data_IF_537746307895
#
_entry.id   IF_537746307895
#
_cell.length_a   1.000
_cell.length_b   1.000
_cell.length_c   1.000
_cell.angle_alpha   90.00
_cell.angle_beta   90.00
_cell.angle_gamma   90.00
#
_symmetry.space_group_name_H-M   'P 1'
#
loop_
_entity.id
_entity.type
_entity.pdbx_description
1 polymer ?
#
# COMPACT_ATOMS: atom_id res chain seq x y z
N UNK A 1 2.63 18.59 -17.04
CA UNK A 1 2.71 19.78 -16.51
C UNK A 1 4.40 20.41 -16.27
N UNK A 2 5.21 19.83 -16.00
CA UNK A 2 6.48 20.16 -15.92
C UNK A 2 7.25 20.83 -17.60
N UNK A 3 6.81 20.20 -18.63
CA UNK A 3 7.06 21.34 -19.80
C UNK A 3 5.85 22.26 -19.97
N UNK A 4 5.05 22.37 -19.10
CA UNK A 4 4.28 23.53 -19.39
C UNK A 4 4.72 24.32 -18.02
N UNK A 5 6.29 24.55 -17.65
CA UNK A 5 7.21 24.65 -16.44
C UNK A 5 6.03 25.03 -15.17
N UNK A 6 5.17 24.18 -14.78
CA UNK A 6 4.45 24.04 -13.83
C UNK A 6 5.04 23.03 -12.80
N UNK A 7 5.38 22.96 -11.68
CA UNK A 7 6.18 22.01 -10.60
C UNK A 7 4.81 21.18 -10.08
N UNK A 8 4.40 19.98 -10.36
CA UNK A 8 3.77 19.42 -9.63
C UNK A 8 3.63 18.72 -8.34
N UNK A 9 3.46 19.28 -7.40
CA UNK A 9 3.62 18.62 -5.69
C UNK A 9 2.75 17.94 -5.49
N UNK A 10 2.75 16.82 -5.29
CA UNK A 10 1.30 15.62 -5.57
C UNK A 10 1.63 14.72 -3.78
N UNK A 11 0.69 14.66 -3.14
CA UNK A 11 0.78 13.73 -1.93
C UNK A 11 1.33 12.01 -2.70
N UNK A 12 2.29 11.44 -1.51
CA UNK A 12 2.20 9.95 -2.04
C UNK A 12 1.04 8.91 -1.51
N UNK A 13 0.00 9.25 -0.89
CA UNK A 13 -1.00 8.49 -0.21
C UNK A 13 -0.99 8.31 0.81
N UNK A 14 -1.71 7.82 1.71
CA UNK A 14 -2.18 7.87 2.90
C UNK A 14 -2.19 6.20 3.11
N UNK A 15 -1.82 5.01 2.41
CA UNK A 15 -1.72 3.49 2.69
C UNK A 15 -1.03 2.79 2.92
N UNK A 16 0.31 3.37 3.66
CA UNK A 16 1.48 3.05 4.51
C UNK A 16 1.04 2.00 5.72
N UNK A 17 2.03 0.77 5.85
CA UNK A 17 2.98 1.60 5.94
C UNK A 17 3.93 0.69 4.88
N UNK A 18 3.03 -0.31 4.02
CA UNK A 18 3.32 -1.62 3.50
C UNK A 18 4.25 -0.92 1.91
N UNK A 19 4.99 -1.21 1.41
CA UNK A 19 5.22 -1.01 -0.14
C UNK A 19 4.35 -1.41 -1.03
N UNK A 20 4.66 -0.70 -2.42
CA UNK A 20 3.68 -0.68 -3.40
C UNK A 20 2.53 0.23 -3.04
N UNK A 21 1.95 1.25 -2.36
CA UNK A 21 0.91 1.92 -1.90
C UNK A 21 1.17 2.97 -2.59
N UNK A 22 2.04 3.68 -3.36
CA UNK A 22 1.93 5.18 -3.64
C UNK A 22 0.46 5.61 -4.72
N UNK A 23 -0.30 6.42 -4.70
CA UNK A 23 -1.30 6.52 -5.07
C UNK A 23 -0.83 6.93 -6.35
N UNK A 24 -1.99 7.17 -7.68
CA UNK A 24 -2.29 7.93 -8.38
C UNK A 24 -2.88 9.20 -7.95
N UNK A 25 -2.48 10.21 -8.54
CA UNK A 25 -1.48 10.86 -9.81
C UNK A 25 0.51 10.68 -8.85
N UNK A 26 0.57 10.66 -7.85
CA UNK A 26 1.94 10.92 -7.16
C UNK A 26 3.02 9.54 -8.11
N UNK A 27 2.67 8.63 -8.77
CA UNK A 27 3.57 7.74 -8.85
C UNK A 27 3.55 7.99 -10.41
N UNK A 28 3.41 9.48 -10.92
CA UNK A 28 3.91 9.68 -11.88
C UNK A 28 5.20 10.29 -12.36
N UNK A 29 5.30 9.89 -13.62
CA UNK A 29 7.24 10.65 -13.81
C UNK A 29 6.98 12.32 -14.00
N UNK A 30 7.91 12.65 -13.43
CA UNK A 30 7.98 13.97 -13.39
C UNK A 30 7.20 14.99 -12.12
N UNK A 31 6.06 14.01 -11.38
CA UNK A 31 5.61 14.23 -10.29
C UNK A 31 6.33 14.45 -8.74
N UNK A 32 6.59 15.83 -8.21
CA UNK A 32 7.19 15.61 -6.78
C UNK A 32 6.38 15.05 -6.19
N UNK A 33 7.08 13.73 -6.07
CA UNK A 33 5.81 13.18 -4.76
C UNK A 33 6.16 13.15 -3.37
N UNK A 34 5.59 13.83 -2.78
CA UNK A 34 5.51 13.60 -1.18
C UNK A 34 5.13 12.83 -0.16
N UNK A 35 5.99 11.74 0.83
CA UNK A 35 5.74 11.68 1.41
C UNK A 35 5.35 12.19 2.74
N UNK A 36 5.11 11.54 3.98
CA UNK A 36 4.88 11.79 5.24
C UNK A 36 5.84 11.83 6.49
N UNK A 37 6.07 12.33 7.52
CA UNK A 37 7.14 12.41 8.58
C UNK A 37 6.03 12.57 9.94
N UNK A 38 6.20 12.36 10.79
CA UNK A 38 5.92 12.47 12.30
C UNK A 38 7.02 12.90 13.29
N UNK A 39 7.37 14.07 12.97
CA UNK A 39 8.23 14.70 14.01
C UNK A 39 7.85 14.81 15.57
N UNK A 40 8.80 14.48 16.49
CA UNK A 40 8.11 13.80 17.69
C UNK A 40 8.03 15.06 18.58
N UNK A 41 8.54 16.40 19.00
CA UNK A 41 7.53 17.30 19.12
C UNK A 41 6.40 17.68 18.34
N UNK A 42 5.80 17.40 17.28
CA UNK A 42 4.51 17.87 16.86
C UNK A 42 3.49 16.95 17.33
N UNK A 43 3.79 15.36 17.13
CA UNK A 43 3.40 14.50 18.18
C UNK A 43 2.96 14.41 19.68
N UNK A 44 4.18 14.60 20.38
CA UNK A 44 3.98 15.13 21.81
C UNK A 44 2.84 16.37 22.01
N UNK A 45 3.25 17.45 21.35
CA UNK A 45 2.39 18.68 21.42
C UNK A 45 1.07 17.77 21.12
N UNK A 46 0.28 17.23 20.60
CA UNK A 46 -0.95 16.82 19.52
C UNK A 46 -1.09 16.19 21.29
N UNK A 47 -0.76 15.06 21.35
CA UNK A 47 -0.77 13.99 22.33
C UNK A 47 -1.22 14.94 23.77
N UNK A 48 -0.11 15.93 24.20
CA UNK A 48 -0.72 16.59 25.31
C UNK A 48 -1.98 17.59 25.18
N UNK A 49 -2.77 18.40 23.70
CA UNK A 49 -3.65 18.37 23.99
C UNK A 49 -5.01 17.77 24.26
N UNK A 50 -4.54 16.34 23.57
CA UNK A 50 -5.72 15.33 23.78
C UNK A 50 -5.85 14.72 24.74
N UNK A 51 -4.98 14.82 25.39
CA UNK A 51 -4.76 13.69 26.67
C UNK A 51 -4.37 14.38 27.90
N UNK A 52 -3.62 15.40 27.84
CA UNK A 52 -3.55 16.09 29.12
C UNK A 52 -1.62 15.69 29.22
N UNK A 53 -1.22 16.73 30.43
CA UNK A 53 -0.13 17.56 30.29
C UNK A 53 1.08 16.34 29.83
N UNK A 54 0.95 15.19 30.73
CA UNK A 54 2.08 14.07 31.02
C UNK A 54 1.76 13.20 29.68
N UNK A 55 0.95 13.25 28.90
CA UNK A 55 0.68 11.96 27.94
C UNK A 55 1.48 12.31 27.24
N UNK A 56 2.01 12.98 26.58
CA UNK A 56 2.67 13.61 25.34
C UNK A 56 4.26 12.42 25.13
N UNK A 57 5.16 12.83 26.47
CA UNK A 57 6.17 12.00 26.72
C UNK A 57 5.90 10.53 26.56
N UNK A 58 5.03 10.07 27.63
CA UNK A 58 4.70 8.67 27.41
C UNK A 58 4.29 8.21 26.43
N UNK A 59 3.47 8.71 25.63
CA UNK A 59 2.58 8.52 24.21
C UNK A 59 3.75 8.00 22.68
N UNK A 60 5.03 9.18 23.00
CA UNK A 60 5.60 9.18 22.14
C UNK A 60 7.70 9.83 22.82
N UNK A 61 8.02 8.23 23.26
CA UNK A 61 9.17 8.50 24.22
C UNK A 61 10.22 8.39 23.23
N UNK A 62 10.17 7.88 22.53
CA UNK A 62 11.38 7.94 21.29
C UNK A 62 11.80 9.51 20.80
N UNK A 63 12.89 10.33 20.83
CA UNK A 63 12.83 11.20 20.04
C UNK A 63 13.06 11.64 19.23
N UNK A 64 13.50 10.22 18.13
CA UNK A 64 13.78 10.47 16.68
C UNK A 64 12.63 11.09 15.84
N UNK A 65 13.02 11.93 14.51
CA UNK A 65 11.87 12.30 14.02
C UNK A 65 11.51 10.50 13.09
N UNK A 66 9.99 10.07 12.82
CA UNK A 66 9.99 9.27 11.82
C UNK A 66 9.19 9.22 10.88
N UNK A 67 9.24 8.45 9.39
CA UNK A 67 8.27 8.77 8.49
C UNK A 67 7.17 8.20 9.23
N UNK A 68 5.68 8.69 8.60
CA UNK A 68 4.46 8.38 9.44
C UNK A 68 4.13 7.31 9.10
N UNK A 69 3.49 6.26 9.79
CA UNK A 69 2.97 4.79 9.15
C UNK A 69 2.04 5.06 8.19
N UNK A 70 0.96 5.71 8.22
CA UNK A 70 0.21 5.96 7.00
C UNK A 70 0.76 6.27 5.56
N UNK A 71 2.22 7.16 5.78
CA UNK A 71 3.06 7.51 4.75
C UNK A 71 3.43 6.67 3.36
N UNK A 72 2.21 6.71 2.56
CA UNK A 72 2.62 5.23 1.55
C UNK A 72 4.17 5.14 0.72
N UNK A 73 4.29 4.31 0.18
CA UNK A 73 5.86 3.86 0.46
C UNK A 73 5.94 3.06 -0.93
N UNK A 74 7.39 3.69 -1.92
CA UNK A 74 7.97 3.14 -2.95
C UNK A 74 7.73 1.13 -2.68
N UNK A 75 8.62 0.98 -3.69
CA UNK A 75 8.55 0.72 -5.07
C UNK A 75 7.41 1.03 -5.73
N UNK A 76 7.09 2.02 -6.73
CA UNK A 76 6.15 1.50 -7.68
C UNK A 76 6.06 0.14 -8.47
N UNK A 77 4.54 -0.04 -9.14
CA UNK A 77 4.66 -1.54 -9.36
C UNK A 77 5.61 -1.90 -10.75
N UNK A 78 5.51 -0.14 -11.50
CA UNK A 78 6.89 -0.54 -12.61
C UNK A 78 8.90 -0.10 -11.81
N UNK A 79 8.76 -0.46 -10.57
CA UNK A 79 10.08 -0.41 -9.86
C UNK A 79 10.88 0.43 -9.64
N UNK A 80 10.09 2.05 -9.65
CA UNK A 80 10.73 2.96 -9.57
C UNK A 80 10.56 3.26 -8.26
N UNK A 81 11.90 4.34 -7.77
CA UNK A 81 11.38 4.78 -6.11
C UNK A 81 10.43 6.14 -6.04
N UNK A 82 9.69 5.60 -5.12
CA UNK A 82 8.70 7.09 -4.65
C UNK A 82 8.60 6.32 -3.03
N UNK A 83 8.58 7.84 -2.56
CA UNK A 83 8.22 9.29 -2.42
C UNK A 83 9.35 10.06 -2.95
N UNK A 84 9.31 11.07 -3.75
CA UNK A 84 10.91 11.52 -4.16
C UNK A 84 11.40 12.78 -2.49
N UNK A 85 10.53 13.14 -2.15
CA UNK A 85 11.05 13.69 -0.74
C UNK A 85 9.74 13.50 0.65
N UNK A 86 10.20 13.72 1.91
CA UNK A 86 9.14 13.55 2.75
C UNK A 86 9.25 14.96 3.58
N UNK A 87 8.38 15.39 4.30
CA UNK A 87 7.58 16.52 4.98
C UNK A 87 6.89 16.21 6.42
N UNK A 88 6.96 16.93 7.31
CA UNK A 88 6.20 16.34 8.49
C UNK A 88 4.43 16.72 7.69
N UNK A 89 4.01 15.27 8.50
CA UNK A 89 2.59 15.33 7.89
C UNK A 89 1.48 14.83 9.22
N UNK A 90 1.87 14.50 10.29
CA UNK A 90 1.92 14.18 11.31
C UNK A 90 1.68 15.74 12.23
N UNK A 91 0.34 15.38 13.16
CA UNK A 91 0.30 16.48 13.92
C UNK A 91 0.40 18.26 13.19
N UNK A 92 0.22 17.85 11.94
CA UNK A 92 0.18 19.46 11.25
C UNK A 92 -0.79 20.53 11.76
N UNK A 93 -0.21 21.57 13.11
CA UNK A 93 -1.26 22.33 12.85
C UNK A 93 -1.58 23.23 12.06
N UNK A 94 -2.97 24.25 12.09
CA UNK A 94 -3.12 25.08 10.63
C UNK A 94 -4.86 25.29 10.55
N UNK A 95 -4.84 26.24 9.96
CA UNK A 95 -6.57 26.76 9.90
C UNK A 95 -6.84 25.41 8.67
N UNK A 96 -8.28 25.99 8.45
CA UNK A 96 -8.92 25.07 7.24
C UNK A 96 -8.70 23.87 7.26
N UNK A 97 -8.76 23.10 8.40
CA UNK A 97 -8.30 21.21 8.43
C UNK A 97 -10.14 20.78 9.00
N UNK A 98 -10.79 21.96 10.26
CA UNK A 98 -12.08 21.42 10.58
C UNK A 98 -13.58 21.79 9.65
N UNK A 99 -14.41 21.05 9.92
CA UNK A 99 -15.52 21.68 9.29
C UNK A 99 -15.87 23.17 9.12
N UNK A 100 -15.55 24.20 9.63
CA UNK A 100 -15.58 25.51 9.52
C UNK A 100 -14.22 26.06 8.90
N UNK A 101 -14.16 27.11 7.62
CA UNK A 101 -13.43 27.16 6.88
C UNK A 101 -12.26 28.05 8.24
N UNK A 102 -12.30 28.35 9.21
CA UNK A 102 -12.10 29.06 9.82
C UNK A 102 -11.28 28.51 11.04
N UNK A 103 -11.70 27.17 11.59
CA UNK A 103 -11.55 26.45 12.57
C UNK A 103 -9.69 26.02 12.53
N UNK A 104 -9.29 26.53 13.40
CA UNK A 104 -7.46 26.05 13.98
C UNK A 104 -7.55 24.54 14.16
N UNK A 105 -6.93 23.71 13.59
CA UNK A 105 -7.16 22.13 14.34
C UNK A 105 -5.23 21.48 13.85
N UNK A 106 -5.52 20.74 14.86
CA UNK A 106 -4.42 19.19 13.78
C UNK A 106 -5.34 18.53 12.96
N UNK A 107 -4.15 18.45 11.80
CA UNK A 107 -4.51 17.48 10.74
C UNK A 107 -3.62 16.51 10.48
N UNK A 108 -3.92 15.25 9.89
CA UNK A 108 -2.77 13.97 9.74
C UNK A 108 -2.87 13.74 8.22
N UNK A 109 -1.68 13.23 7.41
CA UNK A 109 -1.97 12.96 6.04
C UNK A 109 -0.83 13.67 5.62
N UNK A 110 -0.20 12.56 4.09
CA UNK A 110 0.44 12.83 2.90
C UNK A 110 -0.35 15.04 2.13
N UNK A 111 -1.88 14.72 2.48
CA UNK A 111 -2.24 16.08 1.97
C UNK A 111 -1.60 17.17 2.79
N UNK A 112 -1.21 16.77 3.97
CA UNK A 112 -0.55 18.11 4.51
C UNK A 112 0.96 18.22 4.49
N UNK A 113 1.75 17.50 4.31
CA UNK A 113 3.64 17.29 4.09
C UNK A 113 3.58 17.88 2.51
N UNK A 114 2.23 17.78 1.70
CA UNK A 114 2.07 18.34 0.36
C UNK A 114 2.41 19.29 0.18
N UNK A 115 1.64 20.53 0.86
CA UNK A 115 1.39 22.03 1.10
C UNK A 115 2.72 22.61 1.12
N UNK A 116 3.48 22.02 2.02
CA UNK A 116 4.72 22.56 2.48
C UNK A 116 5.85 22.44 1.70
N UNK A 117 5.92 21.23 0.82
CA UNK A 117 6.96 21.21 -0.50
C UNK A 117 6.34 21.99 -1.63
N UNK A 118 4.81 22.02 -1.54
CA UNK A 118 4.69 23.62 -2.91
C UNK A 118 4.97 24.44 -1.69
N UNK A 119 5.25 25.35 -1.16
CA UNK A 119 5.18 26.28 -0.65
C UNK A 119 6.80 26.37 -0.85
N UNK A 120 7.87 25.53 -0.04
CA UNK A 120 8.84 25.68 -0.86
C UNK A 120 9.38 25.70 -2.44
N UNK A 121 8.57 25.29 -3.17
CA UNK A 121 8.71 24.97 -4.66
C UNK A 121 8.32 26.72 -5.08
N UNK A 122 6.98 27.04 -4.73
CA UNK A 122 6.82 28.58 -4.80
C UNK A 122 7.97 29.87 -4.44
N UNK A 123 8.58 29.36 -2.99
CA UNK A 123 9.68 30.47 -2.72
C UNK A 123 10.81 29.86 -3.65
N UNK A 124 11.23 28.60 -3.89
CA UNK A 124 12.47 28.44 -5.37
C UNK A 124 11.86 29.10 -6.78
N UNK A 125 10.58 28.99 -6.58
CA UNK A 125 10.66 30.29 -7.97
C UNK A 125 10.44 31.73 -8.01
N UNK A 126 10.01 32.18 -6.85
CA UNK A 126 9.99 33.30 -6.70
C UNK A 126 11.81 33.50 -6.53
N UNK A 127 13.00 33.12 -5.95
CA UNK A 127 14.06 33.60 -6.14
C UNK A 127 14.34 33.14 -7.68
N UNK A 128 14.12 32.42 -8.04
CA UNK A 128 15.37 31.75 -9.28
C UNK A 128 13.71 31.96 -10.70
N UNK A 129 13.28 32.97 -10.89
CA UNK A 129 12.21 33.18 -12.32
C UNK A 129 12.73 32.65 -12.96
N UNK A 130 13.69 32.30 -13.68
CA UNK A 130 14.36 31.82 -14.76
C UNK A 130 14.09 30.05 -14.78
N UNK A 131 14.44 29.57 -13.97
CA UNK A 131 14.87 28.40 -13.60
C UNK A 131 13.40 27.60 -14.34
N UNK A 132 13.93 26.27 -14.58
CA UNK A 132 12.48 25.56 -15.12
C UNK A 132 11.66 25.11 -14.01
N UNK A 133 10.88 24.30 -14.34
CA UNK A 133 9.62 23.59 -13.32
C UNK A 133 10.76 22.26 -12.66
N UNK A 134 11.37 21.59 -14.10
CA UNK A 134 12.34 20.75 -13.69
C UNK A 134 13.66 20.61 -13.14
N UNK A 135 14.12 21.93 -13.06
CA UNK A 135 15.52 22.27 -12.14
C UNK A 135 14.47 22.35 -10.60
N UNK A 136 13.61 23.38 -10.64
CA UNK A 136 12.77 23.76 -9.32
C UNK A 136 12.75 22.28 -8.38
N UNK A 137 11.86 21.45 -9.05
CA UNK A 137 11.58 19.78 -8.79
C UNK A 137 12.91 19.33 -8.11
N UNK A 138 13.99 19.31 -9.29
CA UNK A 138 14.90 18.62 -8.87
C UNK A 138 16.21 18.64 -7.92
N UNK A 139 16.15 20.03 -7.97
CA UNK A 139 16.89 20.68 -7.05
C UNK A 139 15.99 20.05 -4.88
N UNK A 140 14.97 20.35 -5.30
CA UNK A 140 14.12 20.17 -3.68
C UNK A 140 14.24 18.51 -3.67
N UNK A 141 14.50 17.76 -4.56
CA UNK A 141 14.88 16.16 -4.41
C UNK A 141 16.16 16.51 -3.81
N UNK A 142 16.89 16.47 -4.85
CA UNK A 142 18.23 16.43 -4.74
C UNK A 142 18.99 17.19 -2.93
N UNK A 143 17.91 18.04 -2.68
CA UNK A 143 18.25 18.91 -1.12
C UNK A 143 18.10 18.06 0.09
N UNK A 144 17.18 16.75 -0.64
CA UNK A 144 16.26 15.82 0.55
C UNK A 144 17.57 15.79 1.38
N UNK A 145 17.43 15.63 3.03
CA UNK A 145 18.18 15.52 3.93
C UNK A 145 17.89 14.26 4.66
N UNK A 146 18.31 13.28 4.56
CA UNK A 146 18.23 11.75 5.16
C UNK A 146 18.29 11.29 6.30
N UNK A 147 19.07 12.28 7.39
CA UNK A 147 19.61 12.61 8.46
C UNK A 147 18.67 12.99 9.35
N UNK A 148 17.68 13.69 9.24
CA UNK A 148 16.76 14.41 9.66
C UNK A 148 15.46 13.11 10.26
N UNK A 149 15.50 11.83 9.41
CA UNK A 149 14.74 10.31 9.68
C UNK A 149 15.65 10.20 10.66
N UNK A 150 14.61 9.22 11.90
CA UNK A 150 16.13 8.66 12.43
C UNK A 150 15.52 7.26 12.96
N UNK A 151 14.19 7.02 11.81
CA UNK A 151 13.54 5.41 12.52
C UNK A 151 14.53 4.30 11.57
N UNK A 152 15.26 4.89 10.71
CA UNK A 152 16.07 3.69 9.96
C UNK A 152 15.72 3.48 8.93
N UNK A 153 14.43 4.37 8.06
CA UNK A 153 13.67 4.47 6.77
C UNK A 153 14.73 4.75 5.65
N UNK A 154 14.30 3.51 4.91
CA UNK A 154 15.36 3.51 3.70
C UNK A 154 14.07 4.44 2.97
N UNK A 155 15.65 4.64 1.16
CA UNK A 155 14.72 5.38 0.13
C UNK A 155 13.43 5.45 -0.29
N UNK A 156 12.94 4.22 -0.84
CA UNK A 156 12.01 3.79 -0.27
C UNK A 156 10.44 3.97 0.53
N UNK A 157 10.81 4.74 1.73
CA UNK A 157 10.11 5.19 2.52
C UNK A 157 9.68 6.86 2.51
N UNK A 158 10.77 7.75 2.29
CA UNK A 158 11.42 8.71 3.01
C UNK A 158 11.77 9.51 1.48
N UNK A 159 12.36 8.87 0.24
CA UNK A 159 12.91 9.51 -0.88
C UNK A 159 14.39 9.87 -0.58
N UNK A 160 14.51 10.95 -1.17
CA UNK A 160 15.86 11.31 -1.01
C UNK A 160 16.10 11.78 0.90
N UNK A 161 15.04 11.95 1.49
CA UNK A 161 14.48 12.27 2.48
C UNK A 161 13.60 14.21 3.23
N UNK A 162 13.67 14.17 4.27
CA UNK A 162 13.49 15.44 4.59
C UNK A 162 13.75 16.58 3.86
N UNK A 163 12.55 17.32 3.70
CA UNK A 163 12.97 18.85 3.04
C UNK A 163 14.00 19.59 3.70
N UNK A 164 14.80 20.41 2.35
CA UNK A 164 15.46 21.01 2.74
C UNK A 164 15.51 22.49 2.11
N UNK A 165 14.80 23.24 2.51
CA UNK A 165 14.62 24.91 1.30
C UNK A 165 15.96 25.49 1.16
N UNK A 166 17.01 25.16 2.07
CA UNK A 166 18.01 26.41 2.08
C UNK A 166 18.87 25.65 1.28
N UNK A 167 19.51 24.25 1.00
CA UNK A 167 20.22 23.58 -0.06
C UNK A 167 19.64 23.23 -1.16
N UNK A 168 17.98 23.78 -1.10
CA UNK A 168 17.45 23.58 -2.36
C UNK A 168 17.89 25.19 -3.11
N UNK A 169 17.85 25.84 -2.42
CA UNK A 169 18.42 27.38 -2.73
C UNK A 169 19.98 27.40 -3.24
N UNK A 170 20.53 26.81 -2.29
CA UNK A 170 21.80 26.65 -2.68
C UNK A 170 22.48 26.26 -3.72
N UNK A 171 21.59 25.07 -4.81
CA UNK A 171 21.67 23.66 -5.76
C UNK A 171 21.04 24.76 -6.91
N UNK A 172 19.92 25.65 -6.51
CA UNK A 172 19.65 26.23 -7.24
C UNK A 172 20.71 27.56 -7.93
N UNK A 173 20.70 28.24 -7.23
CA UNK A 173 22.48 29.28 -6.78
C UNK A 173 23.64 28.81 -7.69
N UNK A 174 24.02 27.97 -7.55
CA UNK A 174 24.74 26.97 -8.54
C UNK A 174 24.67 27.40 -9.96
N UNK A 175 23.49 27.24 -10.50
CA UNK A 175 23.50 27.08 -12.05
C UNK A 175 23.07 26.14 -12.57
N UNK A 176 23.44 24.67 -11.41
CA UNK A 176 23.98 23.25 -12.49
C UNK A 176 23.29 22.39 -11.93
N UNK A 177 21.61 22.34 -11.94
CA UNK A 177 20.46 21.76 -11.72
C UNK A 177 20.30 21.63 -12.67
N UNK A 178 19.97 19.89 -13.38
CA UNK A 178 20.01 18.82 -14.55
C UNK A 178 18.73 19.07 -14.44
N UNK A 179 18.04 19.27 -15.79
CA UNK A 179 16.09 19.38 -15.75
C UNK A 179 15.87 17.75 -16.14
N UNK A 180 17.00 17.07 -16.63
CA UNK A 180 16.30 15.58 -16.27
C UNK A 180 15.42 15.00 -15.45
N UNK A 181 14.54 14.29 -15.87
CA UNK A 181 14.04 13.44 -15.15
C UNK A 181 13.99 12.31 -15.43
N UNK A 182 14.09 11.28 -14.29
CA UNK A 182 14.27 9.95 -14.40
C UNK A 182 12.92 8.83 -14.90
N UNK A 183 12.88 8.65 -16.02
CA UNK A 183 11.71 8.11 -16.09
C UNK A 183 11.48 6.70 -16.04
N UNK A 184 12.25 5.72 -15.15
CA UNK A 184 12.47 4.39 -14.82
C UNK A 184 12.89 3.51 -15.88
N UNK A 185 12.74 3.78 -17.36
CA UNK A 185 12.63 2.91 -18.69
C UNK A 185 11.67 2.03 -18.63
N UNK A 186 11.17 1.61 -19.35
CA UNK A 186 10.20 0.50 -19.93
C UNK A 186 9.96 -0.53 -18.85
N UNK A 187 8.59 -0.50 -18.37
CA UNK A 187 9.11 -1.81 -17.14
C UNK A 187 8.62 -3.47 -17.68
N UNK A 188 9.34 -4.28 -16.91
CA UNK A 188 8.59 -5.71 -17.34
C UNK A 188 7.30 -6.01 -17.12
N UNK A 189 6.71 -6.65 -17.41
CA UNK A 189 5.03 -7.21 -17.09
C UNK A 189 5.04 -7.85 -16.07
N UNK A 190 5.99 -8.32 -15.62
CA UNK A 190 5.79 -8.82 -14.34
C UNK A 190 6.55 -8.06 -12.86
N UNK A 191 5.71 -7.54 -12.00
CA UNK A 191 5.79 -7.04 -11.18
C UNK A 191 6.76 -7.05 -9.92
N UNK A 192 7.38 -8.31 -10.02
CA UNK A 192 8.65 -9.19 -9.33
C UNK A 192 9.77 -8.95 -9.74
N UNK A 193 9.93 -8.68 -11.24
CA UNK A 193 10.79 -8.26 -12.01
C UNK A 193 11.45 -6.47 -12.02
N UNK A 194 9.90 -5.91 -12.12
CA UNK A 194 10.62 -4.95 -11.53
C UNK A 194 11.11 -4.13 -10.57
N UNK A 195 10.13 -5.08 -9.37
CA UNK A 195 10.89 -4.41 -7.80
C UNK A 195 11.78 -4.98 -7.68
N UNK A 196 12.49 -5.99 -7.97
CA UNK A 196 13.68 -6.67 -7.66
C UNK A 196 15.08 -6.07 -8.29
N UNK A 197 14.72 -5.39 -9.73
CA UNK A 197 15.58 -4.55 -10.08
C UNK A 197 15.67 -3.08 -10.08
N UNK A 198 14.53 -2.56 -9.28
CA UNK A 198 14.59 -1.04 -8.98
C UNK A 198 14.89 -1.34 -7.65
N UNK A 199 14.86 -2.15 -6.93
CA UNK A 199 14.84 -1.86 -5.29
C UNK A 199 15.63 -3.31 -4.65
N UNK A 200 16.01 -3.11 -3.25
CA UNK A 200 16.99 -4.16 -2.64
C UNK A 200 15.87 -5.33 -2.54
N UNK A 201 14.23 -4.79 -2.54
CA UNK A 201 13.48 -5.71 -2.18
C UNK A 201 13.05 -7.36 -3.16
N UNK A 202 13.04 -8.61 -2.22
CA UNK A 202 12.74 -9.45 -2.86
C UNK A 202 11.25 -10.19 -3.15
N UNK A 203 10.62 -11.06 -3.97
CA UNK A 203 9.68 -11.41 -3.66
C UNK A 203 9.72 -13.25 -3.77
N UNK A 204 9.50 -13.48 -2.50
CA UNK A 204 9.11 -15.27 -1.74
C UNK A 204 8.31 -15.63 -1.98
N UNK A 205 8.42 -17.11 -2.20
CA UNK A 205 6.96 -18.06 -1.98
C UNK A 205 7.55 -19.13 -1.53
N UNK A 206 6.39 -20.04 -1.22
CA UNK A 206 6.13 -21.36 -0.42
C UNK A 206 6.50 -21.16 0.62
N UNK A 207 7.37 -22.03 1.22
CA UNK A 207 7.24 -21.49 2.98
C UNK A 207 8.46 -20.60 3.14
N UNK A 208 8.60 -19.39 3.69
CA UNK A 208 9.33 -18.56 4.24
C UNK A 208 9.64 -18.26 5.41
N UNK A 209 10.92 -17.81 5.90
CA UNK A 209 10.83 -17.73 7.15
C UNK A 209 12.22 -16.41 7.41
N UNK A 210 11.69 -15.50 8.13
CA UNK A 210 12.68 -13.92 7.90
C UNK A 210 12.48 -14.00 9.56
N UNK A 211 13.96 -13.07 9.88
CA UNK A 211 14.25 -12.79 11.48
C UNK A 211 14.39 -11.50 10.87
N UNK A 212 13.81 -9.98 11.79
CA UNK A 212 13.90 -8.83 11.87
C UNK A 212 14.44 -8.51 13.60
N UNK A 213 16.02 -8.28 13.29
CA UNK A 213 16.24 -7.84 14.30
C UNK A 213 16.56 -6.02 14.80
N UNK A 214 16.88 -5.57 16.17
CA UNK A 214 16.50 -4.14 16.23
C UNK A 214 16.04 -3.26 15.42
N UNK A 215 15.25 -3.11 15.15
CA UNK A 215 13.75 -2.62 14.20
C UNK A 215 13.81 -1.00 15.60
N UNK A 216 14.08 -0.29 15.21
CA UNK A 216 14.10 0.71 15.69
C UNK A 216 11.99 1.33 15.98
N UNK A 217 12.36 2.33 16.55
CA UNK A 217 10.83 2.84 16.79
C UNK A 217 10.38 3.72 15.39
N UNK A 218 9.57 3.32 14.50
CA UNK A 218 9.08 3.08 13.27
C UNK A 218 9.83 2.78 12.05
N UNK A 219 10.79 2.26 12.71
CA UNK A 219 11.49 0.81 11.25
C UNK A 219 10.55 0.15 10.87
N UNK A 220 10.22 -0.17 9.72
CA UNK A 220 9.60 -1.11 9.09
C UNK A 220 10.76 -1.83 7.77
N UNK A 221 10.32 -3.13 7.86
CA UNK A 221 10.65 -4.27 7.18
C UNK A 221 9.53 -5.03 6.49
N UNK A 222 9.82 -5.83 5.26
CA UNK A 222 8.94 -6.43 4.94
C UNK A 222 9.45 -8.13 4.15
N UNK A 223 8.49 -8.96 4.03
CA UNK A 223 8.09 -9.87 3.52
C UNK A 223 7.51 -9.88 2.66
N UNK A 224 8.09 -9.84 0.86
CA UNK A 224 7.02 -9.56 -0.32
C UNK A 224 6.05 -11.10 -0.47
N UNK A 225 5.14 -11.31 -0.49
CA UNK A 225 4.86 -13.08 -0.45
C UNK A 225 3.80 -13.03 -1.78
N UNK A 226 4.47 -14.20 -2.53
CA UNK A 226 3.38 -14.24 -3.81
C UNK A 226 2.23 -15.45 -3.80
N UNK A 227 1.08 -14.60 -3.88
CA UNK A 227 0.05 -15.72 -4.10
C UNK A 227 -0.45 -16.06 -5.08
N UNK A 228 -0.46 -17.14 -5.01
CA UNK A 228 -0.74 -17.70 -6.34
C UNK A 228 -2.06 -17.88 -6.80
N UNK A 229 -2.90 -18.74 -7.65
CA UNK A 229 -3.75 -18.94 -8.25
C UNK A 229 -4.35 -20.17 -7.14
N UNK A 230 -6.01 -20.27 -6.90
CA UNK A 230 -6.25 -21.24 -5.75
C UNK A 230 -5.55 -21.55 -4.37
N UNK A 231 -5.30 -20.27 -4.14
CA UNK A 231 -4.55 -20.24 -2.39
C UNK A 231 -5.77 -20.09 -1.51
N UNK A 232 -6.34 -21.26 -0.83
CA UNK A 232 -7.23 -20.60 -0.01
C UNK A 232 -7.39 -20.06 1.57
N UNK A 233 -5.89 -19.79 1.58
CA UNK A 233 -5.15 -19.31 2.97
C UNK A 233 -3.97 -18.43 3.09
N UNK A 234 -3.49 -17.58 3.40
CA UNK A 234 -2.26 -17.32 3.88
C UNK A 234 -1.93 -17.51 5.12
N UNK A 235 -1.17 -18.09 5.73
CA UNK A 235 -1.18 -17.90 7.41
C UNK A 235 0.16 -17.82 7.28
N UNK A 236 0.18 -16.51 8.76
CA UNK A 236 1.47 -15.75 8.77
C UNK A 236 1.49 -16.37 10.55
N UNK A 237 2.64 -16.27 10.72
CA UNK A 237 3.11 -16.77 12.27
C UNK A 237 4.08 -16.16 12.70
N UNK A 238 3.50 -15.19 13.96
CA UNK A 238 4.84 -13.70 14.37
C UNK A 238 5.11 -14.54 15.76
N UNK A 239 6.08 -14.96 15.74
CA UNK A 239 7.03 -15.57 16.85
C UNK A 239 8.20 -14.46 17.54
N UNK A 240 9.02 -15.09 18.78
CA UNK A 240 10.16 -14.67 19.42
C UNK A 240 10.15 -13.31 19.85
N UNK A 241 8.66 -12.49 19.68
CA UNK A 241 8.74 -10.79 19.59
C UNK A 241 9.51 -10.55 21.47
N UNK A 242 10.65 -9.83 20.94
CA UNK A 242 11.82 -9.88 21.77
C UNK A 242 12.03 -8.19 21.91
N UNK A 243 11.33 -7.20 23.03
CA UNK A 243 11.89 -5.57 23.11
C UNK A 243 13.55 -5.88 23.85
N UNK A 244 14.44 -4.71 23.19
CA UNK A 244 15.75 -5.04 23.72
C UNK A 244 15.96 -4.03 25.22
N UNK A 245 14.93 -3.02 25.94
CA UNK A 245 14.84 -2.49 26.64
C UNK A 245 13.86 -3.11 27.96
N UNK A 246 14.51 -3.32 29.36
CA UNK A 246 13.94 -4.27 30.52
C UNK A 246 12.42 -3.18 30.53
N UNK A 247 11.35 -4.04 31.36
CA UNK A 247 10.14 -3.12 31.22
C UNK A 247 9.75 -1.86 31.84
N UNK A 248 10.68 -1.24 32.33
CA UNK A 248 10.86 -0.17 33.04
C UNK A 248 11.26 1.05 31.74
N UNK A 249 12.37 0.54 31.04
CA UNK A 249 12.44 1.56 30.11
C UNK A 249 11.67 1.95 28.83
N UNK A 250 10.88 0.57 28.76
CA UNK A 250 9.94 0.14 27.62
C UNK A 250 9.33 1.67 27.36
N UNK A 251 7.75 1.66 26.17
CA UNK A 251 7.27 2.55 26.44
C UNK A 251 6.12 2.19 27.93
N UNK A 252 5.66 3.34 28.55
CA UNK A 252 5.12 2.99 29.81
C UNK A 252 3.32 2.88 29.29
N UNK A 253 3.14 3.51 28.50
CA UNK A 253 1.53 3.06 28.27
C UNK A 253 1.47 1.32 27.58
N UNK A 254 2.44 1.13 26.57
CA UNK A 254 1.97 0.26 25.94
C UNK A 254 2.92 -0.83 25.82
N UNK A 255 3.92 -0.90 26.53
CA UNK A 255 5.29 -1.68 26.15
C UNK A 255 5.61 -1.11 24.48
N UNK A 256 6.94 -2.01 24.78
CA UNK A 256 8.00 -1.35 23.05
C UNK A 256 7.31 -3.18 22.53
N UNK A 257 6.64 -3.00 21.45
CA UNK A 257 5.65 -3.88 20.67
C UNK A 257 6.03 -4.23 19.22
N UNK A 258 5.73 -5.55 18.54
CA UNK A 258 5.49 -5.30 17.25
C UNK A 258 5.03 -4.68 15.97
N UNK A 259 4.63 -4.53 15.35
CA UNK A 259 3.28 -3.85 14.31
C UNK A 259 3.46 -4.27 13.21
N UNK A 260 2.14 -5.12 12.90
CA UNK A 260 2.32 -6.37 11.66
C UNK A 260 1.05 -5.59 10.76
N UNK A 261 1.62 -4.56 9.73
CA UNK A 261 0.70 -5.04 8.56
C UNK A 261 0.60 -5.94 7.38
N UNK A 262 -0.69 -6.12 7.17
CA UNK A 262 -0.98 -7.25 5.81
C UNK A 262 -1.50 -6.59 4.59
N UNK A 263 -1.08 -6.20 3.80
CA UNK A 263 -1.67 -5.56 2.61
C UNK A 263 -1.49 -6.60 1.22
N UNK A 264 -3.02 -6.82 0.93
CA UNK A 264 -3.65 -7.35 -0.43
C UNK A 264 -2.80 -7.21 -1.62
N UNK A 265 -2.66 -8.15 -2.30
CA UNK A 265 -2.35 -8.26 -3.54
C UNK A 265 -1.94 -6.72 -4.56
N UNK A 266 -3.15 -6.03 -4.34
CA UNK A 266 -3.32 -4.80 -5.25
C UNK A 266 -2.16 -3.59 -5.62
N UNK A 267 -1.89 -3.40 -6.02
CA UNK A 267 -0.60 -2.66 -6.25
C UNK A 267 -1.25 -1.15 -7.07
N UNK A 268 -2.58 -1.21 -7.22
CA UNK A 268 -3.22 0.39 -7.72
C UNK A 268 -4.22 0.41 -6.93
N UNK A 269 -5.13 1.14 -6.69
CA UNK A 269 -6.15 1.65 -6.48
C UNK A 269 -6.61 1.47 -4.83
N UNK A 270 -5.64 1.61 -4.05
CA UNK A 270 -5.69 0.53 -2.67
C UNK A 270 -6.12 1.78 -2.12
N UNK A 271 -7.10 1.49 -0.91
CA UNK A 271 -8.06 1.58 -0.41
C UNK A 271 -9.41 1.53 -0.30
N UNK A 272 -10.12 1.13 -1.74
CA UNK A 272 -11.21 0.66 -1.47
C UNK A 272 -11.67 -0.69 -1.31
N UNK A 273 -11.85 -0.45 -0.46
CA UNK A 273 -12.69 -2.06 -0.04
C UNK A 273 -12.18 -3.01 0.94
N UNK A 274 -11.35 -2.73 1.68
CA UNK A 274 -11.02 -3.57 3.19
C UNK A 274 -9.52 -4.61 2.89
N UNK A 275 -8.77 -4.01 1.63
CA UNK A 275 -7.57 -4.51 1.21
C UNK A 275 -6.45 -4.42 1.96
N UNK A 276 -6.47 -3.88 3.26
CA UNK A 276 -5.60 -3.71 4.33
C UNK A 276 -6.53 -3.75 5.79
N UNK A 277 -5.00 -5.14 6.61
CA UNK A 277 -5.58 -5.72 7.35
C UNK A 277 -4.43 -5.42 8.70
N UNK A 278 -4.65 -4.91 9.45
CA UNK A 278 -3.60 -4.34 10.43
C UNK A 278 -3.88 -4.83 11.88
N UNK A 279 -2.70 -5.16 12.57
CA UNK A 279 -2.93 -6.27 14.35
C UNK A 279 -1.47 -5.80 14.75
N UNK A 280 -1.43 -5.20 16.45
CA UNK A 280 -0.32 -5.32 16.99
C UNK A 280 -0.05 -6.18 17.71
N UNK A 281 0.62 -7.04 17.85
CA UNK A 281 1.45 -7.98 18.94
C UNK A 281 2.83 -7.78 19.82
N UNK A 282 2.24 -8.17 21.00
CA UNK A 282 3.35 -7.39 22.17
C UNK A 282 3.76 -8.89 22.72
N UNK A 283 3.17 -10.29 22.10
CA UNK A 283 3.64 -11.74 22.38
C UNK A 283 3.92 -12.85 21.03
N UNK A 284 3.44 -12.23 19.95
CA UNK A 284 3.16 -13.03 18.90
C UNK A 284 2.54 -13.38 18.77
N UNK A 285 2.02 -14.08 17.35
CA UNK A 285 0.53 -14.77 17.14
C UNK A 285 0.40 -15.00 15.77
N UNK A 286 -0.84 -15.59 15.46
CA UNK A 286 -1.01 -16.18 14.33
C UNK A 286 -2.13 -15.31 13.68
N UNK A 287 -1.71 -14.68 11.95
CA UNK A 287 -2.32 -14.33 11.40
C UNK A 287 -2.93 -14.81 10.32
N UNK A 288 -4.17 -14.73 9.61
CA UNK A 288 -4.89 -15.90 8.68
C UNK A 288 -5.50 -14.64 7.96
N UNK A 289 -4.85 -15.09 6.34
CA UNK A 289 -5.59 -13.99 5.32
C UNK A 289 -6.57 -15.16 4.48
N UNK A 290 -7.56 -15.37 5.33
CA UNK A 290 -8.83 -15.68 4.13
C UNK A 290 -8.95 -15.52 2.22
N UNK A 291 -9.20 -16.31 1.50
CA UNK A 291 -9.29 -15.62 0.52
C UNK A 291 -8.55 -15.05 -0.01
N UNK A 292 -7.05 -14.88 -0.24
CA UNK A 292 -6.77 -13.43 -0.38
C UNK A 292 -6.70 -13.54 -2.09
N UNK A 293 -6.47 -12.19 -2.28
CA UNK A 293 -5.89 -11.82 -3.59
C UNK A 293 -4.77 -12.00 -4.22
N UNK A 294 -4.99 -12.90 -5.52
CA UNK A 294 -3.71 -13.52 -6.21
C UNK A 294 -2.83 -12.08 -6.62
N UNK A 295 -1.23 -12.34 -6.59
CA UNK A 295 -0.09 -11.03 -6.84
C UNK A 295 1.00 -11.11 -5.84
N UNK A 296 0.92 -10.31 -5.59
CA UNK A 296 2.14 -9.48 -4.22
C UNK A 296 1.42 -9.51 -3.16
N UNK A 297 1.49 -10.07 -2.02
CA UNK A 297 0.94 -9.92 -0.70
C UNK A 297 2.49 -8.77 -0.54
N UNK A 298 2.14 -8.06 1.20
CA UNK A 298 2.74 -7.59 1.63
C UNK A 298 2.60 -7.51 3.02
N UNK A 299 3.71 -8.14 3.87
CA UNK A 299 3.77 -8.66 5.34
C UNK A 299 5.21 -7.58 5.35
N UNK A 300 4.27 -6.71 6.52
CA UNK A 300 5.02 -5.56 7.02
C UNK A 300 5.31 -5.68 8.67
N UNK A 301 6.50 -5.74 8.96
CA UNK A 301 7.27 -5.75 10.45
C UNK A 301 7.57 -4.68 10.63
N UNK A 302 6.43 -4.10 11.46
CA UNK A 302 7.17 -2.28 12.18
C UNK A 302 7.59 -2.71 13.48
N UNK A 303 8.78 -2.30 14.28
CA UNK A 303 8.83 -1.60 15.77
C UNK A 303 7.94 -0.48 15.64
N UNK A 304 6.95 -0.71 16.48
CA UNK A 304 6.07 0.66 16.61
C UNK A 304 6.17 1.64 17.03
N UNK A 305 5.62 2.66 16.26
CA UNK A 305 5.96 3.99 16.40
C UNK A 305 6.12 4.24 17.78
N UNK A 306 4.54 4.10 18.73
CA UNK A 306 5.37 4.39 20.06
C UNK A 306 6.14 4.07 21.19
N UNK A 307 7.16 3.29 20.59
CA UNK A 307 8.29 2.13 21.36
C UNK A 307 9.38 3.63 21.74
N UNK A 308 9.84 2.94 22.65
CA UNK A 308 11.25 3.64 23.32
C UNK A 308 12.59 3.03 22.81
N UNK A 309 12.31 1.88 22.41
CA UNK A 309 13.66 1.14 22.01
C UNK A 309 13.24 0.37 20.56
N UNK A 310 14.38 -0.53 20.52
CA UNK A 310 14.15 -1.38 19.29
C UNK A 310 13.44 -2.66 19.77
N UNK A 311 13.10 -2.92 18.90
CA UNK A 311 12.13 -4.97 18.92
C UNK A 311 12.76 -5.47 17.85
N UNK A 312 12.17 -6.99 18.41
CA UNK A 312 12.83 -7.95 16.93
C UNK A 312 11.94 -9.08 16.90
N UNK A 313 11.78 -9.69 16.11
CA UNK A 313 10.64 -10.51 15.94
C UNK A 313 10.90 -11.27 14.71
N UNK A 314 10.44 -12.97 14.76
CA UNK A 314 10.40 -13.43 13.64
C UNK A 314 9.27 -13.76 13.33
N UNK A 315 9.02 -14.37 11.32
CA UNK A 315 7.99 -13.91 10.53
C UNK A 315 8.05 -15.29 10.31
N UNK A 316 6.90 -16.50 10.08
CA UNK A 316 6.89 -17.13 9.10
C UNK A 316 5.46 -17.25 8.37
N UNK A 317 6.07 -17.30 7.18
CA UNK A 317 4.53 -17.17 5.94
C UNK A 317 4.81 -18.56 5.14
N UNK A 318 3.33 -19.11 5.06
CA UNK A 318 3.02 -20.37 4.03
C UNK A 318 1.44 -20.24 2.99
N UNK A 319 1.42 -20.81 2.38
CA UNK A 319 -0.05 -20.79 1.93
C UNK A 319 -0.76 -22.17 2.21
N UNK A 320 -1.99 -21.87 2.12
CA UNK A 320 -2.21 -23.69 2.13
C UNK A 320 -3.49 -23.19 0.82
N UNK A 321 -3.09 -24.18 0.10
CA UNK A 321 -3.32 -24.27 -1.86
C UNK A 321 -4.57 -25.26 -1.58
N UNK A 322 -5.70 -24.87 -2.50
CA UNK A 322 -6.74 -26.76 -2.97
C UNK A 322 -5.87 -27.24 -3.79
N UNK A 323 -5.59 -28.56 -3.46
CA UNK A 323 -4.96 -29.53 -3.95
C UNK A 323 -5.04 -29.95 -5.20
N UNK A 324 -6.24 -29.90 -5.66
CA UNK A 324 -6.90 -30.22 -6.71
C UNK A 324 -7.99 -29.04 -7.34
N UNK A 325 -7.51 -28.07 -8.17
CA UNK A 325 -8.13 -27.07 -8.62
C UNK A 325 -9.67 -27.82 -9.43
N UNK A 326 -11.11 -27.12 -9.10
CA UNK A 326 -11.68 -27.23 -9.72
C UNK A 326 -13.08 -26.51 -10.56
N UNK A 327 -12.87 -26.58 -11.50
CA UNK A 327 -13.58 -25.39 -12.40
C UNK A 327 -15.31 -25.87 -12.73
N UNK A 328 -15.99 -24.91 -12.90
CA UNK A 328 -16.99 -24.92 -13.52
C UNK A 328 -17.09 -24.62 -15.39
N UNK A 329 -15.83 -23.82 -15.32
CA UNK A 329 -15.80 -23.10 -16.49
C UNK A 329 -13.99 -22.48 -16.82
N UNK A 330 -13.34 -23.16 -17.51
CA UNK A 330 -11.85 -22.30 -18.07
C UNK A 330 -11.86 -21.84 -19.56
N UNK A 331 -11.28 -20.73 -19.85
CA UNK A 331 -11.19 -20.24 -21.26
C UNK A 331 -10.22 -18.88 -21.33
N UNK A 332 -10.57 -18.36 -22.54
CA UNK A 332 -9.77 -16.99 -22.81
C UNK A 332 -10.88 -15.96 -22.56
N UNK A 333 -11.08 -14.74 -21.99
CA UNK A 333 -11.82 -13.48 -22.28
C UNK A 333 -11.02 -12.58 -22.79
N UNK A 334 -11.54 -12.32 -24.15
CA UNK A 334 -10.91 -10.66 -24.53
C UNK A 334 -11.26 -9.77 -24.61
N UNK A 335 -10.57 -8.16 -24.26
CA UNK A 335 -11.13 -7.02 -23.86
C UNK A 335 -12.36 -6.60 -24.51
N UNK A 336 -13.55 -6.23 -23.76
CA UNK A 336 -14.61 -5.88 -23.78
C UNK A 336 -15.86 -7.38 -24.56
N UNK A 337 -15.43 -8.59 -24.33
CA UNK A 337 -15.70 -10.12 -24.59
C UNK A 337 -16.60 -10.26 -23.24
N UNK A 338 -18.03 -10.30 -23.48
CA UNK A 338 -19.05 -11.31 -22.71
C UNK A 338 -19.15 -12.36 -22.91
N UNK A 339 -18.82 -13.31 -21.59
CA UNK A 339 -18.83 -14.94 -21.77
C UNK A 339 -20.35 -15.65 -20.87
N UNK A 340 -21.07 -15.70 -21.64
CA UNK A 340 -22.28 -16.35 -20.43
C UNK A 340 -22.09 -17.82 -20.03
N UNK A 341 -22.41 -18.35 -19.18
CA UNK A 341 -22.16 -19.51 -18.07
C UNK A 341 -23.71 -20.22 -17.50
N UNK A 342 -23.98 -20.64 -18.03
CA UNK A 342 -25.45 -20.84 -17.26
C UNK A 342 -25.17 -22.05 -15.72
N UNK A 343 -25.56 -21.94 -14.78
CA UNK A 343 -25.43 -22.78 -13.56
C UNK A 343 -26.31 -22.89 -13.11
N UNK A 344 -26.95 -24.72 -12.88
CA UNK A 344 -28.11 -25.08 -12.38
C UNK A 344 -28.03 -25.24 -10.69
N UNK A 345 -28.93 -24.26 -10.12
CA UNK A 345 -28.91 -24.19 -8.48
C UNK A 345 -30.18 -25.48 -8.22
N UNK A 346 -29.59 -26.00 -7.47
CA UNK A 346 -31.01 -27.39 -6.70
C UNK A 346 -31.78 -26.47 -6.03
N UNK A 347 -33.23 -26.79 -5.80
CA UNK A 347 -33.64 -26.37 -4.13
C UNK A 347 -33.25 -27.08 -3.06
N UNK A 348 -32.67 -26.06 -2.25
CA UNK A 348 -32.48 -26.50 -0.25
C UNK A 348 -30.99 -26.32 -0.68
N UNK A 349 -30.30 -25.59 -2.07
CA UNK A 349 -29.00 -25.03 -1.44
C UNK A 349 -28.80 -23.89 -0.60
N UNK A 350 -27.57 -24.21 0.67
CA UNK A 350 -27.25 -22.96 1.85
C UNK A 350 -26.98 -22.27 1.22
N UNK A 351 -25.78 -22.53 0.53
CA UNK A 351 -24.78 -21.28 -0.08
C UNK A 351 -23.99 -21.47 -1.62
N UNK A 352 -24.42 -20.60 -2.52
CA UNK A 352 -23.69 -20.49 -3.51
C UNK A 352 -22.51 -19.93 -3.97
N UNK A 353 -21.49 -20.08 -3.71
CA UNK A 353 -19.87 -19.67 -3.80
C UNK A 353 -19.62 -19.43 -5.56
N UNK A 354 -19.63 -18.16 -6.34
CA UNK A 354 -19.39 -18.06 -7.43
C UNK A 354 -17.82 -17.33 -7.33
N UNK A 355 -16.91 -17.78 -7.85
CA UNK A 355 -15.50 -17.23 -7.83
C UNK A 355 -15.02 -17.24 -9.28
N UNK A 356 -14.59 -15.98 -9.73
CA UNK A 356 -13.66 -16.07 -11.20
C UNK A 356 -12.62 -15.33 -10.83
N UNK A 357 -11.38 -15.99 -11.29
CA UNK A 357 -9.45 -15.69 -11.44
C UNK A 357 -9.36 -15.45 -12.11
N UNK A 358 -8.79 -14.50 -12.65
CA UNK A 358 -7.67 -14.46 -14.30
C UNK A 358 -6.26 -14.72 -14.04
N UNK A 359 -5.07 -14.59 -15.12
CA UNK A 359 -3.58 -14.90 -15.07
C UNK A 359 -2.99 -13.51 -14.65
N UNK A 360 -3.62 -12.79 -15.32
CA UNK A 360 -2.63 -11.35 -15.51
C UNK A 360 -3.34 -10.88 -14.34
N UNK A 361 -3.07 -11.23 -13.27
CA UNK A 361 -3.28 -10.69 -11.46
C UNK A 361 -2.60 -9.90 -11.15
N UNK A 362 -2.80 -9.40 -9.89
CA UNK A 362 -1.71 -7.87 -9.06
C UNK A 362 0.06 -8.34 -9.07
N UNK A 363 0.57 -9.74 -9.76
CA UNK A 363 1.72 -10.03 -9.88
C UNK A 363 1.90 -9.37 -11.41
N UNK A 364 1.28 -8.74 -11.82
CA UNK A 364 1.37 -8.48 -13.70
C UNK A 364 1.11 -7.04 -13.49
N UNK A 365 1.87 -6.10 -14.79
CA UNK A 365 1.71 -4.75 -15.02
C UNK A 365 1.94 -4.47 -16.26
N UNK A 366 0.35 -3.98 -16.82
CA UNK A 366 -0.40 -3.39 -16.00
C UNK A 366 -1.57 -5.19 -15.49
N UNK A 367 -2.33 -4.90 -14.36
CA UNK A 367 -2.87 -5.96 -14.34
C UNK A 367 -4.44 -5.95 -15.25
N UNK A 368 -4.93 -7.29 -15.48
CA UNK A 368 -6.27 -6.78 -15.98
C UNK A 368 -7.55 -6.99 -15.12
N UNK A 369 -8.70 -6.72 -15.49
CA UNK A 369 -9.95 -6.46 -15.04
C UNK A 369 -10.84 -7.38 -15.58
N UNK A 370 -11.41 -8.55 -15.38
CA UNK A 370 -12.43 -9.18 -15.60
C UNK A 370 -13.41 -9.30 -14.26
N UNK A 371 -14.46 -8.67 -14.91
CA UNK A 371 -15.58 -8.67 -13.98
C UNK A 371 -16.74 -10.21 -13.90
N UNK A 372 -17.37 -10.57 -12.64
CA UNK A 372 -18.34 -11.18 -12.88
C UNK A 372 -19.59 -10.23 -12.38
N UNK A 373 -20.98 -10.53 -13.01
CA UNK A 373 -21.81 -10.64 -13.17
C UNK A 373 -22.88 -11.71 -12.88
N UNK A 374 -23.83 -11.99 -12.04
CA UNK A 374 -24.79 -12.70 -11.91
C UNK A 374 -26.11 -12.27 -12.22
N UNK A 375 -27.06 -13.40 -13.02
CA UNK A 375 -28.19 -13.01 -12.91
C UNK A 375 -28.92 -14.47 -12.59
N UNK A 376 -29.95 -14.00 -11.71
CA UNK A 376 -31.02 -15.40 -10.96
C UNK A 376 -31.80 -15.42 -11.41
N UNK A 377 -32.73 -16.75 -11.42
CA UNK A 377 -33.16 -17.16 -12.33
C UNK A 377 -34.12 -16.05 -12.45
N UNK A 378 -35.12 -15.36 -11.82
CA UNK A 378 -35.75 -14.31 -11.73
C UNK A 378 -35.83 -13.33 -13.06
N UNK A 379 -34.46 -13.08 -13.10
CA UNK A 379 -33.77 -12.00 -13.81
C UNK A 379 -33.22 -11.22 -13.54
N UNK A 380 -32.96 -10.95 -12.01
CA UNK A 380 -32.14 -9.92 -11.11
C UNK A 380 -30.77 -10.26 -11.35
N UNK A 381 -30.52 -8.80 -11.57
CA UNK A 381 -29.08 -8.78 -11.84
C UNK A 381 -28.17 -8.14 -10.57
N UNK A 382 -26.96 -9.44 -10.40
CA UNK A 382 -26.14 -9.15 -9.24
C UNK A 382 -24.75 -8.79 -9.50
N UNK A 383 -24.05 -7.23 -9.07
CA UNK A 383 -23.14 -6.80 -9.76
C UNK A 383 -21.70 -6.57 -8.82
N UNK A 384 -22.06 -7.55 -7.72
CA UNK A 384 -21.47 -7.52 -6.32
C UNK A 384 -20.21 -8.43 -6.94
N UNK A 385 -19.75 -9.01 -7.67
CA UNK A 385 -18.21 -9.60 -8.05
C UNK A 385 -17.57 -8.89 -9.07
N UNK A 386 -18.20 -7.43 -10.21
CA UNK A 386 -17.56 -6.92 -10.63
C UNK A 386 -16.68 -5.63 -10.22
N UNK A 387 -15.68 -6.18 -9.55
CA UNK A 387 -14.60 -5.26 -8.69
C UNK A 387 -13.26 -5.07 -9.15
N UNK A 388 -12.47 -4.96 -8.21
CA UNK A 388 -11.21 -4.82 -9.28
C UNK A 388 -10.43 -6.38 -8.17
N UNK A 389 -11.06 -7.33 -8.32
CA UNK A 389 -10.14 -8.14 -6.87
C UNK A 389 -9.93 -9.47 -8.00
N UNK A 390 -9.20 -9.99 -7.69
CA UNK A 390 -8.61 -11.40 -8.26
C UNK A 390 -8.52 -12.05 -7.25
N UNK A 391 -9.45 -13.34 -6.42
CA UNK A 391 -10.50 -13.60 -7.46
C UNK A 391 -11.61 -12.38 -7.80
N UNK A 392 -12.58 -12.15 -8.24
CA UNK A 392 -13.51 -11.66 -8.26
C UNK A 392 -14.41 -12.90 -7.89
N UNK A 393 -15.56 -12.05 -6.51
CA UNK A 393 -16.33 -13.10 -5.65
C UNK A 393 -17.83 -13.34 -5.63
N UNK A 394 -18.55 -13.71 -5.49
CA UNK A 394 -20.23 -13.39 -4.88
C UNK A 394 -20.77 -14.60 -4.36
N UNK A 395 -21.09 -14.36 -2.36
CA UNK A 395 -21.75 -15.78 -2.15
C UNK A 395 -23.46 -14.99 -1.75
N UNK A 396 -23.72 -16.41 -2.42
CA UNK A 396 -25.40 -15.96 -2.20
C UNK A 396 -25.88 -17.19 -1.18
N UNK A 397 -26.65 -16.62 -0.04
CA UNK A 397 -27.17 -17.51 0.94
C UNK A 397 -28.54 -17.61 0.80
N UNK A 398 -29.02 -19.06 0.75
CA UNK A 398 -29.86 -19.65 0.20
C UNK A 398 -30.50 -19.41 -0.86
N UNK A 399 -29.70 -19.35 -1.89
CA UNK A 399 -29.90 -18.89 -3.42
C UNK A 399 -31.59 -19.85 -4.30
N UNK A 400 -32.01 -19.02 -4.86
CA UNK A 400 -33.03 -19.02 -5.87
C UNK A 400 -32.97 -20.83 -6.32
N UNK A 401 -33.74 -21.58 -6.51
CA UNK A 401 -33.55 -22.58 -7.36
C UNK A 401 -34.15 -22.02 -9.03
N UNK A 402 -32.69 -22.87 -9.67
CA UNK A 402 -32.95 -22.23 -11.25
C UNK A 402 -31.88 -22.36 -11.89
N UNK A 403 -31.70 -22.21 -12.82
CA UNK A 403 -30.54 -21.68 -13.64
C UNK A 403 -30.13 -20.17 -14.02
N UNK A 404 -29.36 -20.42 -13.12
CA UNK A 404 -28.28 -18.84 -12.87
C UNK A 404 -27.32 -18.50 -13.98
N UNK A 405 -27.57 -17.30 -14.38
CA UNK A 405 -26.57 -17.31 -15.48
C UNK A 405 -25.43 -16.09 -15.07
N UNK A 406 -23.92 -16.91 -14.96
CA UNK A 406 -22.58 -16.14 -14.59
C UNK A 406 -22.45 -15.47 -15.91
N UNK A 407 -21.91 -14.30 -16.00
CA UNK A 407 -21.52 -13.36 -16.74
C UNK A 407 -19.82 -13.14 -16.75
N UNK A 408 -18.90 -13.20 -17.39
CA UNK A 408 -17.42 -12.80 -17.26
C UNK A 408 -17.49 -11.99 -18.48
N UNK A 409 -17.14 -10.62 -18.23
CA UNK A 409 -16.75 -9.57 -18.85
C UNK A 409 -15.28 -9.30 -18.64
N UNK A 410 -14.94 -9.36 -19.72
CA UNK A 410 -13.11 -8.94 -20.03
C UNK A 410 -13.30 -7.71 -19.82
N UNK A 411 -13.50 -6.83 -19.45
CA UNK A 411 -13.61 -5.16 -18.83
C UNK A 411 -12.19 -4.36 -18.99
N UNK A 412 -11.16 -4.50 -18.65
CA UNK A 412 -9.82 -3.99 -19.46
C UNK A 412 -8.77 -5.21 -19.29
N UNK A 413 -9.09 -5.49 -20.32
CA UNK A 413 -7.57 -7.05 -20.79
C UNK A 413 -6.52 -6.09 -21.40
N UNK A 414 -5.52 -6.35 -21.37
CA UNK A 414 -4.04 -5.26 -21.68
C UNK A 414 -3.67 -5.93 -22.85
N UNK A 415 -3.62 -7.76 -22.45
CA UNK A 415 -2.56 -8.36 -23.52
C UNK A 415 -3.41 -9.05 -24.68
N UNK A 416 -4.81 -8.41 -25.05
CA UNK A 416 -5.65 -8.87 -25.80
C UNK A 416 -6.57 -10.11 -25.12
N UNK A 417 -5.93 -11.27 -25.10
CA UNK A 417 -6.73 -12.19 -24.22
C UNK A 417 -6.14 -12.47 -22.71
N UNK A 418 -6.96 -12.92 -21.82
CA UNK A 418 -6.62 -13.09 -20.70
C UNK A 418 -7.06 -14.79 -20.40
N UNK A 419 -6.55 -15.93 -19.46
CA UNK A 419 -7.74 -16.90 -18.90
C UNK A 419 -8.19 -17.08 -17.73
N UNK A 420 -9.45 -17.07 -18.02
CA UNK A 420 -9.96 -17.19 -17.00
C UNK A 420 -10.47 -18.84 -16.43
N UNK A 421 -10.29 -18.42 -15.11
CA UNK A 421 -10.50 -19.88 -14.12
C UNK A 421 -12.42 -19.82 -13.22
N UNK A 422 -13.36 -20.29 -14.15
CA UNK A 422 -14.62 -20.06 -12.80
C UNK A 422 -14.92 -21.01 -12.58
N UNK A 423 -15.55 -20.88 -10.77
CA UNK A 423 -16.13 -21.83 -10.09
C UNK A 423 -17.56 -21.41 -9.85
N UNK A 424 -18.63 -22.21 -9.64
CA UNK A 424 -19.54 -22.11 -8.79
C UNK A 424 -19.36 -23.32 -8.00
N UNK A 425 -19.51 -23.25 -6.86
CA UNK A 425 -19.59 -24.32 -5.61
C UNK A 425 -21.24 -23.98 -4.98
N UNK A 426 -21.92 -25.03 -4.76
CA UNK A 426 -22.86 -25.10 -3.79
C UNK A 426 -22.58 -25.87 -2.95
N UNK A 427 -23.03 -25.71 -1.58
CA UNK A 427 -22.62 -25.91 -0.55
C UNK A 427 -21.44 -26.74 -0.57
N UNK A 428 -20.38 -26.21 -0.99
CA UNK A 428 -18.79 -26.57 -0.92
C UNK A 428 -18.56 -27.82 -2.53
N UNK A 429 -19.71 -27.87 -3.27
CA UNK A 429 -19.23 -28.60 -4.13
C UNK A 429 -19.17 -28.13 -5.51
N UNK A 430 -18.07 -28.56 -6.31
CA UNK A 430 -18.31 -27.71 -7.96
C UNK A 430 -19.04 -28.15 -8.61
N UNK A 431 -19.69 -27.44 -9.32
CA UNK A 431 -20.89 -27.66 -10.35
C UNK A 431 -20.21 -28.15 -12.31
N UNK A 432 -20.46 -28.66 -13.01
CA UNK A 432 -19.79 -28.35 -14.13
C UNK A 432 -21.19 -28.02 -15.08
#
# INVERSE_FOLDING_TARGET
MLSKNIVPVVAAGNTGPSSLTISSPGSAVGALTVGAASLAHNERIFRRVQYGPVVGALYRPFMGNQTADFSSRGPNADGRGDPDVTANGFACFGQGYASSSFGITFADGTSFSTPSVAGIAALMRQAFPSATASQIRNAIVAAGNPGLLNDGSTSLDRGSGYVDAAAAYNLLASGQVSTAVASGGKPSKSVKVNIEKGSSLNVSEGFVTDSFTNLKPGERREVLYRVGPNTKQVVLVLSDVAPALPPSGQNQLFGDDVFLAVHSAKTSAIGSGGDYSHRTFTSGGTFLVDNPETGILRITVNGSRTNAGSVSAKVIVFSIVEAIPQFTSQGKVANGQMIAIPVKVPAGISVADFRLSFREDWGNYPASDVDLFLIAPDGAVNFSGATLNNPERVLIGNPPAGTWMALINGFQVWTGDDKYEFRAALDGKVVK
#
